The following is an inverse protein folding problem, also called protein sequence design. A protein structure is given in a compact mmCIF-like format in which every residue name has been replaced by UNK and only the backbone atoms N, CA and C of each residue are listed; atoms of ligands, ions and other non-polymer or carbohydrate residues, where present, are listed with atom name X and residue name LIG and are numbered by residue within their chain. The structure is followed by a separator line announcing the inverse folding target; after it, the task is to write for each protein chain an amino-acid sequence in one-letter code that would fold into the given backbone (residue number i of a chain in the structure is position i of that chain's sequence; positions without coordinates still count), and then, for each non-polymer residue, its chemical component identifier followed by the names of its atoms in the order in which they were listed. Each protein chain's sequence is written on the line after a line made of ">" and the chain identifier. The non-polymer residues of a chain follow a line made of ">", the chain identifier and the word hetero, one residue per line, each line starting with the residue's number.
data_IF_562943797528
#
_entry.id   IF_562943797528
#
_cell.length_a   1.000
_cell.length_b   1.000
_cell.length_c   1.000
_cell.angle_alpha   90.00
_cell.angle_beta   90.00
_cell.angle_gamma   90.00
#
_symmetry.space_group_name_H-M   'P 1'
#
loop_
_entity.id
_entity.type
_entity.pdbx_description
1 polymer ?
#
# COMPACT_ATOMS: atom_id res chain seq x y z
N UNK A 1 0.44 -19.54 24.80
CA UNK A 1 -0.31 -18.87 24.36
C UNK A 1 0.61 -18.61 23.10
N UNK A 2 -0.41 -18.73 22.02
CA UNK A 2 0.74 -18.93 20.45
C UNK A 2 0.54 -17.86 19.97
N UNK A 3 1.67 -17.56 18.95
CA UNK A 3 1.75 -16.42 18.55
C UNK A 3 0.48 -15.78 17.52
N UNK A 4 0.06 -14.40 18.10
CA UNK A 4 -0.84 -14.06 16.99
C UNK A 4 0.07 -13.10 16.12
N UNK A 5 1.04 -13.25 15.01
CA UNK A 5 1.45 -12.67 14.33
C UNK A 5 1.03 -13.30 12.61
N UNK A 6 0.94 -12.23 11.97
CA UNK A 6 0.36 -12.34 10.72
C UNK A 6 -0.87 -12.29 9.59
N UNK A 7 -1.79 -11.24 10.16
CA UNK A 7 -3.40 -10.75 9.45
C UNK A 7 -3.30 -9.98 8.87
N UNK A 8 -2.41 -8.85 9.86
CA UNK A 8 -2.79 -7.26 9.35
C UNK A 8 -2.18 -6.62 7.93
N UNK A 9 -1.08 -7.29 7.56
CA UNK A 9 -0.14 -7.09 6.20
C UNK A 9 -0.82 -7.83 5.19
N UNK A 10 -1.96 -8.40 4.72
CA UNK A 10 -2.12 -9.54 3.34
C UNK A 10 -3.54 -8.46 3.15
N UNK A 11 -3.57 -8.46 1.89
CA UNK A 11 -4.65 -8.07 1.26
C UNK A 11 -5.63 -9.12 0.85
N UNK A 12 -6.79 -8.91 1.89
CA UNK A 12 -8.56 -9.50 1.06
C UNK A 12 -8.56 -9.91 -0.31
N UNK A 13 -7.69 -11.14 -0.23
CA UNK A 13 -8.06 -12.27 -1.84
C UNK A 13 -9.23 -12.10 -1.90
N UNK A 14 -10.12 -12.85 -0.54
CA UNK A 14 -12.16 -13.47 -0.83
C UNK A 14 -12.46 -12.36 -1.58
N UNK A 15 -12.88 -12.91 -3.22
CA UNK A 15 -14.07 -12.38 -3.60
C UNK A 15 -14.90 -11.87 -3.54
N UNK A 16 -15.53 -12.83 -2.40
CA UNK A 16 -16.29 -12.06 -1.37
C UNK A 16 -16.83 -11.64 -0.68
N UNK A 17 -15.60 -10.73 -0.34
CA UNK A 17 -15.72 -9.72 0.94
C UNK A 17 -15.77 -8.48 0.06
N UNK A 18 -16.59 -7.13 0.44
CA UNK A 18 -16.57 -6.25 -0.04
C UNK A 18 -15.41 -5.21 0.02
N UNK A 19 -14.08 -5.75 1.00
CA UNK A 19 -13.01 -5.45 0.87
C UNK A 19 -11.97 -5.68 -0.29
N UNK A 20 -12.27 -6.90 -0.66
CA UNK A 20 -11.26 -7.11 -1.73
C UNK A 20 -11.46 -6.55 -2.99
N UNK A 21 -10.39 -6.32 -3.64
CA UNK A 21 -9.89 -5.47 -4.75
C UNK A 21 -10.11 -5.91 -5.73
N UNK A 22 -10.40 -5.90 -6.58
CA UNK A 22 -10.96 -6.91 -7.88
C UNK A 22 -11.39 -5.45 -8.98
N UNK A 23 -10.17 -5.64 -9.77
CA UNK A 23 -10.44 -5.27 -10.80
C UNK A 23 -11.59 -5.23 -11.92
N UNK A 24 -12.30 -4.09 -12.27
CA UNK A 24 -13.53 -3.93 -13.02
C UNK A 24 -13.53 -3.01 -14.03
N UNK A 25 -13.76 -3.46 -15.27
CA UNK A 25 -13.54 -2.63 -16.46
C UNK A 25 -14.25 -1.16 -15.79
N UNK A 26 -13.76 0.33 -16.50
CA UNK A 26 -13.63 1.20 -16.16
C UNK A 26 -14.82 1.96 -17.08
N UNK A 27 -15.70 1.13 -17.41
CA UNK A 27 -16.47 1.77 -18.49
C UNK A 27 -17.49 3.45 -17.69
N UNK A 28 -17.63 4.18 -18.29
CA UNK A 28 -18.36 5.58 -18.07
C UNK A 28 -19.77 4.68 -18.13
N UNK A 29 -20.43 5.51 -17.14
CA UNK A 29 -22.18 4.90 -17.32
C UNK A 29 -23.27 4.42 -18.02
N UNK A 30 -22.37 5.24 -19.17
CA UNK A 30 -22.97 4.78 -20.93
C UNK A 30 -22.28 4.17 -21.70
N UNK A 31 -21.15 3.02 -21.20
CA UNK A 31 -20.27 2.39 -22.16
C UNK A 31 -20.08 2.93 -23.17
N UNK A 32 -19.56 4.63 -23.11
CA UNK A 32 -18.76 4.96 -24.56
C UNK A 32 -17.48 5.26 -23.88
N UNK A 33 -15.80 5.05 -25.03
CA UNK A 33 -14.85 5.49 -24.13
C UNK A 33 -14.95 6.86 -24.27
N UNK A 34 -14.21 7.67 -23.18
CA UNK A 34 -14.32 8.86 -23.69
C UNK A 34 -12.57 8.93 -24.25
N UNK A 35 -12.60 10.36 -24.98
CA UNK A 35 -10.81 10.88 -25.32
C UNK A 35 -10.23 10.82 -24.25
N UNK A 36 -10.82 11.22 -22.72
CA UNK A 36 -9.70 11.06 -22.05
C UNK A 36 -9.44 9.39 -21.27
N UNK A 37 -10.19 8.88 -21.53
CA UNK A 37 -10.30 7.63 -21.19
C UNK A 37 -9.07 6.55 -22.50
N UNK A 38 -9.20 6.92 -23.82
CA UNK A 38 -8.10 6.82 -24.92
C UNK A 38 -6.48 7.33 -24.11
N UNK A 39 -6.73 8.55 -23.86
CA UNK A 39 -5.47 9.62 -23.69
C UNK A 39 -4.67 8.64 -22.75
N UNK A 40 -5.65 8.61 -21.72
CA UNK A 40 -5.13 7.46 -20.35
C UNK A 40 -4.29 6.41 -20.89
N UNK A 41 -4.87 5.62 -21.04
CA UNK A 41 -4.65 4.37 -22.06
C UNK A 41 -3.11 4.38 -22.76
N UNK A 42 -3.53 5.16 -24.04
CA UNK A 42 -2.18 5.67 -24.20
C UNK A 42 -0.93 6.16 -23.73
N UNK A 43 -1.51 6.81 -22.46
CA UNK A 43 -0.21 7.43 -21.54
C UNK A 43 0.37 5.71 -20.67
N UNK A 44 -0.61 4.70 -20.37
CA UNK A 44 -0.05 3.86 -19.38
C UNK A 44 0.67 3.34 -19.93
N UNK A 45 0.09 2.50 -21.62
CA UNK A 45 1.08 1.72 -22.83
C UNK A 45 1.70 2.15 -23.41
N UNK A 46 1.43 3.04 -23.64
CA UNK A 46 1.92 3.78 -25.21
C UNK A 46 0.79 3.66 -25.97
N UNK A 47 1.29 4.49 -27.41
CA UNK A 47 0.63 4.21 -28.51
C UNK A 47 -0.33 2.62 -29.04
N UNK A 48 -1.66 2.67 -29.54
CA UNK A 48 -1.98 1.38 -29.99
C UNK A 48 -0.77 1.14 -30.79
N UNK A 49 -0.69 -0.27 -31.28
CA UNK A 49 0.15 -0.63 -32.15
C UNK A 49 -1.16 -0.92 -32.69
N UNK A 50 -0.79 -1.01 -34.44
CA UNK A 50 -1.91 -1.73 -35.21
C UNK A 50 -2.38 -3.60 -34.99
N UNK A 51 -1.85 -4.04 -34.56
CA UNK A 51 -1.27 -5.46 -33.94
C UNK A 51 -3.05 -5.79 -33.55
N UNK A 52 -3.22 -7.54 -33.92
CA UNK A 52 -4.31 -7.57 -33.36
C UNK A 52 -4.31 -8.21 -31.99
N UNK A 53 -5.66 -8.01 -31.10
CA UNK A 53 -5.49 -8.11 -29.86
C UNK A 53 -5.08 -9.33 -29.57
N UNK A 54 -4.22 -9.72 -28.72
CA UNK A 54 -3.81 -10.95 -28.09
C UNK A 54 -4.70 -11.53 -26.94
N UNK A 55 -5.03 -10.67 -26.23
CA UNK A 55 -6.09 -11.33 -25.53
C UNK A 55 -7.42 -10.71 -25.61
N UNK A 56 -8.60 -11.91 -25.22
CA UNK A 56 -10.08 -10.81 -25.04
C UNK A 56 -9.77 -9.90 -23.92
N UNK A 57 -11.00 -9.17 -24.05
CA UNK A 57 -11.74 -8.29 -22.70
C UNK A 57 -11.27 -9.17 -21.08
N UNK A 58 -11.81 -10.34 -21.30
CA UNK A 58 -12.44 -11.11 -19.99
C UNK A 58 -10.79 -11.51 -19.76
N UNK A 59 -9.72 -12.10 -20.67
CA UNK A 59 -8.37 -12.24 -20.27
C UNK A 59 -7.70 -11.24 -19.43
N UNK A 60 -8.11 -9.87 -20.27
CA UNK A 60 -7.12 -9.50 -19.65
C UNK A 60 -7.34 -8.94 -18.58
N UNK A 61 -9.03 -9.33 -17.79
CA UNK A 61 -9.51 -8.56 -16.42
C UNK A 61 -8.73 -9.99 -16.01
N UNK A 62 -8.86 -11.17 -16.41
CA UNK A 62 -8.26 -12.27 -15.39
C UNK A 62 -7.13 -12.05 -15.44
N UNK A 63 -5.93 -11.61 -16.28
CA UNK A 63 -4.81 -11.03 -16.24
C UNK A 63 -4.33 -10.08 -14.74
N UNK A 64 -4.88 -9.17 -15.06
CA UNK A 64 -4.77 -7.81 -14.52
C UNK A 64 -5.14 -8.33 -12.80
N UNK A 65 -6.56 -9.45 -12.39
CA UNK A 65 -6.74 -9.70 -10.93
C UNK A 65 -5.57 -10.44 -10.61
N UNK A 66 -5.14 -11.73 -11.71
CA UNK A 66 -4.13 -12.12 -10.85
C UNK A 66 -2.64 -11.38 -10.85
N UNK A 67 -2.19 -10.39 -11.30
CA UNK A 67 -1.46 -9.48 -11.11
C UNK A 67 -1.51 -9.10 -9.31
N UNK A 68 -3.08 -8.83 -9.50
CA UNK A 68 -3.08 -7.69 -8.21
C UNK A 68 -3.16 -8.72 -7.33
N UNK A 69 -3.58 -10.10 -7.12
CA UNK A 69 -4.09 -10.95 -5.97
C UNK A 69 -2.00 -11.10 -5.83
N UNK A 70 -1.47 -11.80 -6.71
CA UNK A 70 -0.20 -12.32 -6.81
C UNK A 70 1.07 -10.91 -6.47
N UNK A 71 0.93 -10.02 -5.96
CA UNK A 71 1.67 -8.81 -5.59
C UNK A 71 0.60 -8.05 -4.40
N UNK A 72 -0.59 -8.21 -4.40
CA UNK A 72 -1.29 -7.57 -3.20
C UNK A 72 -1.47 -6.08 -3.78
N UNK A 73 -1.45 -5.60 -4.95
CA UNK A 73 -1.74 -4.39 -5.73
C UNK A 73 -0.84 -3.72 -6.08
N UNK A 74 0.28 -4.09 -5.56
CA UNK A 74 1.77 -3.28 -5.08
C UNK A 74 2.53 -3.17 -7.02
N UNK A 75 2.09 -4.35 -7.53
CA UNK A 75 3.04 -4.86 -8.74
C UNK A 75 2.46 -5.12 -9.72
N UNK A 76 1.85 -4.39 -10.56
CA UNK A 76 1.01 -4.81 -12.00
C UNK A 76 1.52 -4.21 -13.07
N UNK A 77 1.85 -4.66 -13.63
CA UNK A 77 2.32 -4.48 -15.61
C UNK A 77 1.03 -3.97 -16.50
N UNK A 78 0.69 -2.68 -16.52
CA UNK A 78 -0.34 -2.39 -17.29
C UNK A 78 0.10 -2.17 -18.54
N UNK A 79 1.29 -2.48 -19.07
CA UNK A 79 1.26 -2.34 -20.61
C UNK A 79 0.74 -3.34 -21.64
N UNK A 80 0.56 -4.66 -20.86
CA UNK A 80 -0.63 -5.86 -21.19
C UNK A 80 -1.87 -5.55 -21.38
N UNK A 81 -2.45 -4.16 -21.11
CA UNK A 81 -3.81 -4.17 -21.04
C UNK A 81 -4.53 -3.22 -22.34
N UNK A 82 -5.48 -3.65 -22.64
CA UNK A 82 -6.23 -2.75 -23.54
C UNK A 82 -7.38 -2.27 -23.41
N UNK A 83 -8.21 -2.66 -22.04
CA UNK A 83 -8.86 -2.54 -21.35
C UNK A 83 -8.19 -1.12 -20.38
N UNK A 84 -9.05 -0.06 -20.09
CA UNK A 84 -9.44 0.81 -19.15
C UNK A 84 -9.72 0.04 -18.20
N UNK A 85 -9.65 -0.06 -16.69
CA UNK A 85 -9.89 -0.83 -15.31
C UNK A 85 -9.58 0.17 -14.48
N UNK A 86 -10.81 0.01 -12.98
CA UNK A 86 -10.92 0.97 -12.30
C UNK A 86 -9.66 1.01 -11.47
N UNK A 87 -8.76 -0.03 -11.71
CA UNK A 87 -7.05 -0.40 -11.45
C UNK A 87 -6.25 0.06 -12.32
N UNK A 88 -5.06 1.11 -11.91
CA UNK A 88 -4.60 1.88 -12.60
C UNK A 88 -3.69 2.25 -12.04
N UNK A 89 -1.99 3.02 -12.53
CA UNK A 89 -0.79 3.67 -11.87
C UNK A 89 -1.11 5.21 -11.93
N UNK A 90 -0.49 5.68 -10.80
CA UNK A 90 -0.31 6.72 -10.65
C UNK A 90 0.71 7.10 -11.40
N UNK A 91 0.42 9.00 -12.14
CA UNK A 91 1.59 9.77 -12.44
C UNK A 91 1.89 10.85 -11.68
N UNK A 92 3.38 10.53 -10.90
CA UNK A 92 3.40 11.28 -9.33
C UNK A 92 3.59 11.95 -9.77
N UNK A 93 3.99 13.21 -10.84
CA UNK A 93 3.60 14.86 -10.96
C UNK A 93 2.56 15.68 -11.68
N UNK A 94 1.61 14.55 -11.22
CA UNK A 94 0.75 15.20 -11.79
C UNK A 94 -0.23 15.01 -10.81
N UNK A 95 -1.56 15.29 -10.67
CA UNK A 95 -2.75 15.38 -9.41
C UNK A 95 -4.29 14.32 -9.94
N UNK A 96 -4.26 12.79 -9.56
CA UNK A 96 -5.73 12.15 -9.34
C UNK A 96 -6.46 12.89 -9.65
N UNK A 97 -6.48 13.67 -8.63
CA UNK A 97 -7.68 13.95 -7.58
C UNK A 97 -7.91 15.95 -8.25
N UNK A 98 -9.69 16.28 -8.68
CA UNK A 98 -10.01 17.62 -8.53
C UNK A 98 -9.82 17.94 -7.36
N UNK A 99 -9.83 17.03 -6.01
CA UNK A 99 -10.25 17.56 -4.73
C UNK A 99 -8.70 18.37 -3.81
N UNK A 100 -7.41 17.77 -4.43
CA UNK A 100 -6.00 17.83 -4.33
C UNK A 100 -5.69 18.61 -5.01
N UNK A 101 -4.52 19.70 -4.45
CA UNK A 101 -4.14 20.83 -5.00
C UNK A 101 -2.27 20.63 -5.08
N UNK A 102 -1.76 19.59 -4.31
CA UNK A 102 -0.59 18.99 -4.85
C UNK A 102 -0.37 18.20 -5.66
N UNK A 103 0.45 17.56 -6.07
CA UNK A 103 1.06 16.86 -7.19
C UNK A 103 1.03 15.54 -5.99
N UNK A 104 0.68 14.12 -6.87
CA UNK A 104 0.72 12.52 -6.37
C UNK A 104 1.95 12.13 -5.49
N UNK A 105 3.16 12.71 -6.06
CA UNK A 105 4.57 12.75 -5.56
C UNK A 105 4.14 13.29 -3.77
N UNK A 106 3.81 14.38 -3.92
CA UNK A 106 3.25 15.28 -2.27
C UNK A 106 2.38 14.47 -2.02
N UNK A 107 1.09 14.20 -1.93
CA UNK A 107 0.10 13.70 -1.37
C UNK A 107 0.42 12.01 -0.57
N UNK A 108 1.25 11.09 -1.95
CA UNK A 108 1.77 10.33 -1.72
C UNK A 108 2.84 9.72 -0.41
N UNK A 109 3.72 11.20 -1.00
CA UNK A 109 4.57 11.34 -0.11
C UNK A 109 4.18 11.62 1.74
N UNK A 110 3.26 12.27 1.70
CA UNK A 110 2.78 12.53 3.00
C UNK A 110 1.93 11.35 3.67
N UNK A 111 1.45 10.23 3.02
CA UNK A 111 0.79 9.58 3.44
C UNK A 111 1.63 8.19 3.47
N UNK A 112 2.78 8.16 2.97
CA UNK A 112 3.90 7.38 3.02
C UNK A 112 4.62 7.40 4.89
N UNK A 113 4.68 8.99 4.83
CA UNK A 113 5.59 9.42 5.85
C UNK A 113 4.47 8.79 7.41
N UNK A 114 2.90 9.47 7.51
CA UNK A 114 2.57 8.47 7.93
C UNK A 114 2.41 6.91 8.17
N UNK A 115 2.08 6.27 7.31
CA UNK A 115 2.65 4.84 7.33
C UNK A 115 4.18 4.74 7.32
N UNK A 116 4.94 5.34 7.64
CA UNK A 116 6.30 4.29 7.92
C UNK A 116 6.60 4.91 10.01
N UNK A 117 5.53 6.05 10.00
CA UNK A 117 5.63 6.63 11.67
C UNK A 117 4.68 5.26 12.28
N UNK A 118 3.70 4.99 11.41
CA UNK A 118 3.09 4.16 12.34
C UNK A 118 3.24 2.39 12.23
N UNK A 119 4.48 2.69 11.47
CA UNK A 119 5.20 1.37 11.44
C UNK A 119 6.53 1.61 12.69
N UNK A 120 7.59 2.31 12.76
CA UNK A 120 8.27 2.60 13.54
C UNK A 120 7.97 2.49 14.87
N UNK A 121 6.94 2.96 15.15
CA UNK A 121 5.83 2.85 16.62
C UNK A 121 5.94 1.09 17.00
N UNK A 122 5.24 0.52 15.94
CA UNK A 122 4.56 -0.47 16.30
C UNK A 122 6.01 -1.66 16.70
N UNK A 123 7.00 -1.30 15.44
CA UNK A 123 7.73 -2.45 15.25
C UNK A 123 9.30 -1.66 16.04
N UNK A 124 9.18 -0.65 16.32
CA UNK A 124 10.35 -0.10 17.27
C UNK A 124 12.10 -0.03 16.83
N UNK A 125 11.16 0.77 15.26
CA UNK A 125 12.04 0.94 14.54
C UNK A 125 11.95 2.81 14.44
N UNK A 126 13.12 3.04 13.50
CA UNK A 126 13.23 4.57 13.27
C UNK A 126 13.58 4.52 11.93
N UNK A 127 13.05 4.21 10.54
CA UNK A 127 13.36 4.61 8.91
C UNK A 127 12.50 6.18 8.73
N UNK A 128 13.28 6.41 8.05
CA UNK A 128 12.90 7.76 7.39
C UNK A 128 12.67 8.10 6.36
N UNK A 129 11.60 8.49 5.87
CA UNK A 129 10.86 8.59 4.91
C UNK A 129 12.07 9.07 3.63
N UNK A 130 12.38 8.57 2.04
CA UNK A 130 12.87 9.73 1.29
C UNK A 130 12.15 9.70 0.02
N UNK A 131 11.29 8.99 -0.72
CA UNK A 131 10.51 9.29 -1.87
C UNK A 131 10.03 8.22 -2.34
N UNK A 132 8.55 8.44 -3.22
CA UNK A 132 7.69 7.41 -3.68
C UNK A 132 8.36 7.04 -4.51
N UNK A 133 8.54 5.32 -5.01
CA UNK A 133 8.70 5.15 -6.38
C UNK A 133 7.81 5.07 -7.41
N UNK A 134 6.69 4.31 -6.75
CA UNK A 134 5.22 4.44 -7.29
C UNK A 134 4.00 4.29 -6.44
N UNK A 135 2.62 4.56 -7.21
CA UNK A 135 1.60 4.07 -6.76
C UNK A 135 0.77 3.82 -7.42
N UNK A 136 -0.28 2.82 -7.37
CA UNK A 136 -1.51 2.16 -7.86
C UNK A 136 -2.72 2.68 -7.12
N UNK A 137 -3.60 3.36 -7.53
CA UNK A 137 -4.81 3.32 -7.33
C UNK A 137 -5.97 2.89 -7.61
N UNK A 138 -6.74 2.15 -7.01
CA UNK A 138 -8.12 1.45 -7.01
C UNK A 138 -8.87 2.38 -6.69
N UNK A 139 -10.22 2.56 -7.63
CA UNK A 139 -11.48 3.50 -7.53
C UNK A 139 -12.20 2.81 -7.21
N UNK A 140 -13.10 3.29 -6.18
CA UNK A 140 -14.39 2.42 -5.68
C UNK A 140 -15.48 4.01 -5.10
N UNK A 141 -15.64 3.50 -3.88
CA UNK A 141 -16.78 4.12 -3.18
C UNK A 141 -16.01 4.98 -2.83
N UNK A 142 -14.84 5.81 -2.86
CA UNK A 142 -13.43 6.25 -2.94
C UNK A 142 -12.23 5.80 -3.54
N UNK A 143 -11.03 5.86 -2.99
CA UNK A 143 -9.89 5.34 -3.47
C UNK A 143 -9.05 4.27 -2.37
N UNK A 144 -8.62 3.40 -2.93
CA UNK A 144 -7.68 2.78 -2.39
C UNK A 144 -6.15 2.98 -2.76
N UNK A 145 -4.88 3.06 -2.02
CA UNK A 145 -3.69 3.82 -2.57
C UNK A 145 -2.82 2.64 -2.38
N UNK A 146 -2.05 1.99 -3.17
CA UNK A 146 -0.88 0.69 -2.60
C UNK A 146 0.64 1.61 -3.29
N UNK A 147 1.14 1.92 -1.90
CA UNK A 147 1.72 2.81 -2.64
C UNK A 147 3.39 2.28 -2.06
N UNK A 148 3.96 2.45 -2.88
CA UNK A 148 5.67 1.37 -3.22
C UNK A 148 6.70 3.19 -2.76
N UNK A 149 7.63 2.84 -1.74
CA UNK A 149 8.38 3.96 -1.47
C UNK A 149 9.61 3.71 -0.50
N UNK A 150 10.18 4.11 -0.78
CA UNK A 150 11.94 4.19 0.21
C UNK A 150 12.08 4.92 1.45
N UNK A 151 12.49 4.05 2.33
CA UNK A 151 12.83 4.82 3.47
C UNK A 151 14.68 3.98 3.57
N UNK A 152 14.74 5.22 4.73
CA UNK A 152 16.44 5.40 5.08
C UNK A 152 16.40 4.62 6.36
N UNK A 153 17.32 3.75 7.18
CA UNK A 153 17.65 3.23 8.53
C UNK A 153 18.50 4.32 9.24
N UNK A 154 18.53 4.44 10.26
CA UNK A 154 19.36 5.23 11.44
C UNK A 154 21.04 5.01 10.86
N UNK A 155 21.65 4.06 9.71
CA UNK A 155 22.93 3.69 9.35
C UNK A 155 22.76 4.49 7.50
N UNK A 156 21.80 5.11 7.19
CA UNK A 156 21.12 5.80 6.39
C UNK A 156 21.40 4.46 4.96
N UNK A 157 21.08 2.79 5.71
CA UNK A 157 20.54 2.23 4.66
C UNK A 157 19.54 2.47 4.03
N UNK A 158 19.24 2.70 2.23
CA UNK A 158 18.14 2.32 1.95
C UNK A 158 17.02 1.20 1.63
N UNK A 159 15.65 1.04 2.14
CA UNK A 159 14.76 -0.08 1.90
C UNK A 159 13.49 0.66 1.42
N UNK A 160 13.02 -0.37 0.68
CA UNK A 160 12.00 -0.35 -0.40
C UNK A 160 10.78 -0.74 0.67
N UNK A 161 9.47 0.24 1.07
CA UNK A 161 8.31 -0.11 1.77
C UNK A 161 7.01 -0.08 0.78
N UNK A 162 6.17 -0.89 1.44
CA UNK A 162 4.82 -1.00 0.93
C UNK A 162 3.75 -0.84 1.92
N UNK A 163 2.73 0.52 1.21
CA UNK A 163 1.96 1.07 2.09
C UNK A 163 0.37 0.93 1.52
N UNK A 164 -0.30 0.58 2.06
CA UNK A 164 -1.60 0.29 1.61
C UNK A 164 -2.80 1.49 2.63
N UNK A 165 -3.18 2.12 1.85
CA UNK A 165 -4.26 3.48 2.13
C UNK A 165 -5.42 3.51 1.83
N UNK A 166 -6.67 3.78 2.60
CA UNK A 166 -8.07 3.74 2.32
C UNK A 166 -8.34 5.37 2.67
N UNK A 167 -8.65 5.90 1.39
CA UNK A 167 -9.41 7.41 1.04
C UNK A 167 -10.76 6.93 0.99
N UNK A 168 -12.18 6.79 1.73
CA UNK A 168 -13.54 6.61 1.69
C UNK A 168 -13.95 7.88 1.65
N UNK A 169 -14.45 8.26 0.46
CA UNK A 169 -15.09 9.78 0.59
C UNK A 169 -16.22 9.82 2.15
N UNK A 170 -15.89 11.01 2.72
CA UNK A 170 -16.43 11.96 4.16
C UNK A 170 -15.75 10.99 5.12
N UNK A 171 -14.49 10.58 5.04
CA UNK A 171 -14.12 9.44 5.77
C UNK A 171 -12.51 10.11 6.32
N UNK A 172 -12.09 9.68 7.93
CA UNK A 172 -11.23 9.78 7.47
C UNK A 172 -9.99 8.97 7.03
N UNK A 173 -8.65 8.89 6.51
CA UNK A 173 -7.74 8.69 6.01
C UNK A 173 -7.33 7.54 6.81
N UNK A 174 -7.81 6.10 6.29
CA UNK A 174 -7.28 4.65 6.92
C UNK A 174 -5.52 4.48 6.76
N UNK A 175 -4.75 4.71 7.30
CA UNK A 175 -3.61 4.05 7.54
C UNK A 175 -3.62 2.46 7.44
N UNK A 176 -4.36 1.25 6.25
CA UNK A 176 -4.84 -0.09 6.22
C UNK A 176 -3.51 -0.79 7.13
N UNK A 177 -2.14 -0.64 5.97
CA UNK A 177 -0.67 -1.13 6.75
C UNK A 177 0.40 -0.90 5.91
N UNK A 178 1.58 -0.97 6.71
CA UNK A 178 3.21 -0.86 6.21
C UNK A 178 4.15 -1.80 6.19
N UNK A 179 4.60 -2.01 5.62
CA UNK A 179 5.66 -3.20 5.62
C UNK A 179 6.62 -3.03 4.56
N UNK A 180 7.85 -3.57 4.92
CA UNK A 180 9.18 -3.93 3.81
C UNK A 180 8.63 -4.68 3.02
N UNK A 181 8.89 -4.67 1.59
CA UNK A 181 8.87 -5.16 0.27
C UNK A 181 9.12 -6.48 0.57
N UNK A 182 8.60 -7.29 0.26
CA UNK A 182 9.03 -9.15 0.08
C UNK A 182 10.06 -8.85 -1.15
N UNK A 183 10.64 -9.71 -0.83
CA UNK A 183 11.91 -10.32 -1.74
C UNK A 183 13.41 -9.18 -1.97
N UNK A 184 13.20 -8.38 -1.26
CA UNK A 184 14.88 -7.60 -1.23
C UNK A 184 15.69 -8.79 -1.32
N UNK A 185 16.49 -8.63 -2.54
CA UNK A 185 17.75 -9.58 -2.71
C UNK A 185 18.85 -8.15 -2.05
N UNK A 186 19.57 -8.83 -0.61
CA UNK A 186 20.50 -7.99 -0.64
C UNK A 186 20.50 -8.01 1.34
N UNK A 187 21.25 -8.93 1.62
CA UNK A 187 21.71 -9.32 2.99
C UNK A 187 21.08 -8.18 4.07
N UNK A 188 20.74 -8.41 5.51
CA UNK A 188 21.58 -8.88 6.10
C UNK A 188 21.16 -10.87 6.93
N UNK A 189 22.01 -11.80 6.46
CA UNK A 189 21.85 -12.61 7.86
C UNK A 189 22.21 -12.16 9.06
N UNK A 190 21.43 -12.36 9.91
CA UNK A 190 21.89 -12.22 11.46
C UNK A 190 20.46 -13.07 12.32
N UNK A 191 20.77 -14.06 13.18
CA UNK A 191 21.78 -14.74 13.93
C UNK A 191 22.07 -13.27 15.10
N UNK A 192 21.02 -12.53 15.32
CA UNK A 192 21.05 -11.26 15.98
C UNK A 192 19.93 -12.02 17.23
N UNK A 193 19.99 -13.42 17.66
CA UNK A 193 19.50 -13.70 18.95
C UNK A 193 20.72 -12.98 20.29
N UNK A 194 20.81 -11.82 20.19
CA UNK A 194 21.74 -11.40 21.12
C UNK A 194 20.64 -10.17 22.21
N UNK A 195 20.39 -10.81 22.99
CA UNK A 195 19.62 -10.44 24.03
C UNK A 195 19.36 -8.70 24.50
N UNK A 196 18.61 -8.65 24.23
CA UNK A 196 17.94 -7.24 25.40
C UNK A 196 17.75 -7.86 26.36
N UNK A 197 18.32 -7.67 27.43
CA UNK A 197 17.98 -8.24 28.53
C UNK A 197 16.65 -6.85 29.00
N UNK A 198 15.49 -7.74 29.32
CA UNK A 198 14.10 -6.97 29.82
C UNK A 198 14.75 -6.36 31.31
N UNK A 199 14.36 -5.37 31.61
CA UNK A 199 14.46 -4.51 32.76
C UNK A 199 13.82 -5.15 34.06
N UNK A 200 14.33 -5.88 34.66
CA UNK A 200 14.00 -6.72 36.18
C UNK A 200 13.09 -5.25 36.80
N UNK A 201 11.82 -5.41 36.30
CA UNK A 201 10.67 -4.46 37.32
C UNK A 201 10.85 -4.96 38.69
N UNK A 202 11.61 -3.85 39.56
CA UNK A 202 11.43 -4.52 41.12
C UNK A 202 9.99 -4.26 41.60
N UNK A 203 9.10 -4.93 41.89
CA UNK A 203 8.37 -4.59 42.85
C UNK A 203 7.91 -4.67 44.00
N UNK A 204 9.23 -3.90 44.48
CA UNK A 204 8.79 -3.22 46.41
C UNK A 204 7.17 -3.48 46.61
N UNK A 205 7.29 -4.44 47.16
CA UNK A 205 6.12 -4.47 48.26
C UNK A 205 5.61 -3.41 49.14
N UNK A 206 4.87 -2.22 49.29
CA UNK A 206 4.73 -1.43 49.89
C UNK A 206 3.71 -2.46 51.43
N UNK A 207 4.28 -2.67 52.21
CA UNK A 207 3.90 -3.06 53.69
C UNK A 207 2.93 -1.67 54.12
N UNK A 208 1.52 -2.26 53.53
CA UNK A 208 0.44 -1.69 55.06
C UNK A 208 0.94 -1.60 56.04
N UNK A 209 1.21 -0.70 56.89
CA UNK A 209 1.20 -0.31 58.23
C UNK A 209 -0.40 0.29 58.99
N UNK A 210 -1.57 -0.63 59.43
CA UNK A 210 -2.14 -0.20 59.92
C UNK A 210 -1.84 0.02 61.37
N UNK A 211 -1.64 1.50 61.65
CA UNK A 211 -2.13 2.08 63.21
C UNK A 211 -2.90 2.19 63.68
N UNK A 212 -3.57 1.53 64.93
CA UNK A 212 -4.72 1.44 65.21
C UNK A 212 -4.22 2.99 66.44
N UNK A 213 -5.38 4.07 66.79
CA UNK A 213 -5.41 5.22 67.43
C UNK A 213 -6.79 4.72 68.39
N UNK A 214 -6.42 4.33 69.60
CA UNK A 214 -7.50 4.77 70.20
C UNK A 214 -9.36 4.51 70.52
#
# INVERSE_FOLDING_TARGET
>A
MASSSRIDYEIISDPLNPRCVVACFNYSIFGEVTEEDKLLLERIRGKEDNTSPKYTDQEERNLINKQIRKSQGFDVDFSKFRCLFDFYPSFLDECHSTLITETDRQFFGRLAQESIADYNIREGTSFEFVEVEKANLYRNKGYIYFITFVAKDPCDQTKVFQAKVCNVFCREIEHSFCRLKPCQKGECDEDSKRAVKKPKYNTRSNKGVITNVS
#
